data_IF_727475657920
#
_entry.id   IF_727475657920
#
_cell.length_a   1.000
_cell.length_b   1.000
_cell.length_c   1.000
_cell.angle_alpha   90.00
_cell.angle_beta   90.00
_cell.angle_gamma   90.00
#
_symmetry.space_group_name_H-M   'P 1'
#
loop_
_entity.id
_entity.type
_entity.pdbx_description
1 polymer ?
#
# COMPACT_ATOMS: atom_id res chain seq x y z
N UNK A 1 6.79 -9.87 -23.68
CA UNK A 1 7.44 -10.09 -25.14
C UNK A 1 7.44 -9.35 -25.66
N UNK A 2 6.58 -8.35 -26.39
CA UNK A 2 6.96 -7.73 -27.90
C UNK A 2 7.76 -6.65 -27.29
N UNK A 3 7.93 -6.00 -25.84
CA UNK A 3 8.66 -5.21 -25.87
C UNK A 3 10.08 -4.80 -25.56
N UNK A 4 10.15 -6.50 -24.90
CA UNK A 4 11.86 -6.99 -24.66
C UNK A 4 12.47 -6.92 -25.63
N UNK A 5 11.23 -7.81 -26.89
CA UNK A 5 12.21 -7.84 -28.42
C UNK A 5 12.64 -6.84 -29.03
N UNK A 6 11.46 -5.90 -28.75
CA UNK A 6 12.49 -4.57 -29.65
C UNK A 6 13.23 -4.10 -29.16
N UNK A 7 13.48 -3.58 -27.79
CA UNK A 7 15.26 -3.28 -27.50
C UNK A 7 16.12 -4.33 -27.11
N UNK A 8 16.23 -5.84 -26.90
CA UNK A 8 17.34 -6.41 -26.73
C UNK A 8 17.25 -7.75 -27.90
N UNK A 9 16.61 -7.52 -29.02
CA UNK A 9 16.35 -8.51 -30.04
C UNK A 9 16.63 -9.76 -30.02
N UNK A 10 16.44 -10.08 -28.65
CA UNK A 10 16.23 -11.38 -28.03
C UNK A 10 15.59 -11.30 -26.51
N UNK A 11 14.50 -12.60 -26.36
CA UNK A 11 13.30 -12.24 -25.55
C UNK A 11 13.15 -14.09 -25.24
N UNK A 12 13.33 -14.85 -24.06
CA UNK A 12 13.27 -16.22 -23.63
C UNK A 12 12.72 -15.87 -22.42
N UNK A 13 11.25 -16.69 -21.63
CA UNK A 13 10.92 -16.32 -20.79
C UNK A 13 10.38 -17.65 -20.55
N UNK A 14 10.99 -18.38 -19.48
CA UNK A 14 10.30 -19.47 -18.64
C UNK A 14 8.05 -19.13 -17.87
N UNK A 15 7.36 -19.56 -18.58
CA UNK A 15 6.29 -19.37 -17.45
C UNK A 15 6.17 -20.36 -16.34
N UNK A 16 6.39 -22.04 -16.87
CA UNK A 16 6.14 -22.21 -15.59
C UNK A 16 6.89 -23.43 -15.88
N UNK A 17 7.79 -24.21 -14.84
CA UNK A 17 8.56 -25.65 -14.79
C UNK A 17 8.25 -26.48 -13.71
N UNK A 18 7.95 -27.24 -13.87
CA UNK A 18 7.00 -28.51 -12.78
C UNK A 18 7.68 -29.69 -13.08
N UNK A 19 7.67 -30.39 -11.86
CA UNK A 19 7.97 -31.68 -12.18
C UNK A 19 6.31 -32.47 -11.54
N UNK A 20 6.48 -33.15 -12.31
CA UNK A 20 4.76 -34.46 -12.82
C UNK A 20 4.95 -35.45 -12.01
N UNK A 21 4.25 -36.17 -11.34
CA UNK A 21 4.61 -37.64 -11.48
C UNK A 21 2.94 -38.24 -11.09
N UNK A 22 2.10 -39.22 -12.29
CA UNK A 22 1.35 -39.45 -12.15
C UNK A 22 0.47 -40.18 -10.93
N UNK A 23 1.53 -40.62 -9.92
CA UNK A 23 1.28 -40.63 -8.38
C UNK A 23 0.86 -39.92 -7.27
N UNK A 24 1.59 -38.85 -7.86
CA UNK A 24 1.81 -37.34 -6.78
C UNK A 24 2.08 -36.17 -7.44
N UNK A 25 1.21 -35.56 -7.22
CA UNK A 25 0.76 -34.10 -7.84
C UNK A 25 1.42 -33.43 -7.15
N UNK A 26 3.09 -33.54 -6.83
CA UNK A 26 4.23 -32.96 -6.17
C UNK A 26 4.05 -31.14 -6.40
N UNK A 27 3.21 -30.64 -5.18
CA UNK A 27 3.14 -29.54 -4.62
C UNK A 27 2.40 -28.18 -5.80
N UNK A 28 1.64 -29.33 -5.94
CA UNK A 28 0.24 -28.06 -6.51
C UNK A 28 -0.57 -27.55 -5.66
N UNK A 29 -0.21 -26.70 -5.30
CA UNK A 29 -1.16 -26.29 -3.84
C UNK A 29 -1.47 -24.61 -4.35
N UNK A 30 -2.18 -23.86 -4.60
CA UNK A 30 -3.36 -25.03 -5.32
C UNK A 30 -2.98 -25.22 -6.82
N UNK A 31 -3.16 -26.57 -7.40
CA UNK A 31 -3.06 -26.92 -8.53
C UNK A 31 -4.06 -26.40 -9.09
N UNK A 32 -2.94 -25.08 -10.39
CA UNK A 32 -3.43 -23.94 -11.57
C UNK A 32 -4.10 -25.11 -12.38
N UNK A 33 -3.96 -26.10 -12.87
CA UNK A 33 -4.92 -26.98 -13.95
C UNK A 33 -4.61 -28.28 -13.92
N UNK A 34 -5.09 -29.24 -14.50
CA UNK A 34 -5.09 -30.89 -14.57
C UNK A 34 -3.98 -31.09 -15.46
N UNK A 35 -3.38 -32.48 -15.10
CA UNK A 35 -2.39 -32.97 -16.28
C UNK A 35 -2.98 -33.44 -16.85
N UNK A 36 -1.50 -32.98 -18.11
CA UNK A 36 -2.30 -33.65 -19.48
C UNK A 36 -2.69 -35.17 -19.25
N UNK A 37 -3.69 -35.75 -20.38
CA UNK A 37 -3.32 -37.29 -20.68
C UNK A 37 -2.20 -37.95 -21.04
N UNK A 38 -1.92 -38.96 -20.91
CA UNK A 38 -0.84 -40.13 -21.22
C UNK A 38 -0.76 -40.35 -22.80
N UNK A 39 -2.02 -40.21 -23.47
CA UNK A 39 -2.22 -39.76 -25.32
C UNK A 39 -1.29 -38.44 -25.48
N UNK A 40 -2.01 -37.38 -24.93
CA UNK A 40 -0.80 -36.35 -25.22
C UNK A 40 0.48 -35.63 -25.09
N UNK A 41 0.51 -36.88 -23.86
CA UNK A 41 2.33 -36.73 -23.81
C UNK A 41 2.97 -38.05 -24.46
N UNK A 42 2.21 -39.08 -25.10
CA UNK A 42 3.06 -39.95 -25.73
C UNK A 42 2.81 -38.75 -27.27
N UNK A 43 1.96 -38.75 -28.00
CA UNK A 43 2.01 -37.47 -29.23
C UNK A 43 3.00 -36.23 -28.91
N UNK A 44 3.78 -35.94 -27.80
CA UNK A 44 5.22 -35.12 -27.50
C UNK A 44 6.21 -35.87 -27.72
N UNK A 45 6.07 -37.16 -27.65
CA UNK A 45 7.35 -38.02 -27.81
C UNK A 45 7.67 -38.05 -26.63
N UNK A 46 6.73 -38.69 -25.42
CA UNK A 46 7.10 -39.29 -23.83
C UNK A 46 6.90 -40.71 -24.20
N UNK A 47 7.57 -41.46 -24.19
CA UNK A 47 7.31 -42.93 -24.24
C UNK A 47 8.05 -43.80 -23.11
N UNK A 48 8.64 -43.55 -22.31
CA UNK A 48 9.06 -43.96 -20.93
C UNK A 48 7.52 -44.03 -19.58
N UNK A 49 6.50 -43.63 -19.87
CA UNK A 49 5.70 -43.35 -19.30
C UNK A 49 4.72 -44.54 -19.29
N UNK A 50 3.92 -44.86 -18.26
CA UNK A 50 3.02 -46.14 -18.02
C UNK A 50 1.80 -45.70 -18.15
N UNK A 51 1.00 -46.33 -19.05
CA UNK A 51 -0.53 -45.50 -19.26
C UNK A 51 -1.40 -46.60 -17.97
N UNK A 52 -1.86 -45.69 -17.30
CA UNK A 52 -2.81 -46.43 -15.95
C UNK A 52 -4.23 -46.21 -16.58
N UNK A 53 -5.04 -46.81 -15.51
CA UNK A 53 -6.61 -46.64 -15.89
C UNK A 53 -6.87 -45.89 -14.67
N UNK A 54 -7.31 -44.67 -14.26
CA UNK A 54 -7.30 -43.50 -13.35
C UNK A 54 -8.91 -43.09 -13.76
N UNK A 55 -9.72 -42.71 -13.11
CA UNK A 55 -10.84 -41.82 -12.79
C UNK A 55 -10.79 -40.44 -12.36
N UNK A 56 -9.56 -40.56 -11.69
CA UNK A 56 -9.32 -39.22 -11.10
C UNK A 56 -8.01 -38.74 -10.88
N UNK A 57 -7.47 -38.10 -11.87
CA UNK A 57 -6.17 -37.42 -11.92
C UNK A 57 -5.94 -37.76 -13.67
N UNK A 58 -4.03 -38.27 -13.39
CA UNK A 58 -3.43 -38.34 -14.33
C UNK A 58 -3.63 -40.11 -14.47
N UNK A 59 -3.94 -40.61 -15.73
CA UNK A 59 -3.87 -41.51 -16.52
C UNK A 59 -2.30 -42.51 -16.85
N UNK A 60 -1.33 -42.35 -16.35
CA UNK A 60 -0.22 -42.36 -16.20
C UNK A 60 0.84 -43.13 -15.17
N UNK A 61 1.56 -43.27 -14.78
CA UNK A 61 2.43 -43.21 -13.78
C UNK A 61 3.96 -43.69 -14.70
N UNK A 62 4.76 -42.75 -13.71
CA UNK A 62 5.98 -41.90 -14.15
C UNK A 62 6.41 -40.76 -14.08
N UNK A 63 7.29 -40.33 -13.97
CA UNK A 63 7.77 -38.98 -13.71
C UNK A 63 8.26 -37.97 -14.68
N UNK A 64 8.17 -37.38 -14.84
CA UNK A 64 8.26 -36.20 -16.20
C UNK A 64 8.63 -34.86 -15.67
N UNK A 65 9.00 -34.03 -15.95
CA UNK A 65 9.30 -32.45 -15.63
C UNK A 65 8.81 -31.96 -17.11
N UNK A 66 8.28 -30.99 -17.07
CA UNK A 66 7.19 -30.04 -18.01
C UNK A 66 8.07 -29.00 -17.57
N UNK A 67 8.02 -28.21 -18.78
CA UNK A 67 8.41 -26.59 -18.71
C UNK A 67 7.23 -25.94 -20.02
N UNK A 68 6.62 -24.84 -19.71
CA UNK A 68 6.29 -23.85 -20.56
C UNK A 68 7.06 -22.78 -20.79
N UNK A 69 7.97 -22.85 -21.83
CA UNK A 69 8.82 -21.83 -22.45
C UNK A 69 8.39 -20.83 -24.21
N UNK A 70 8.56 -19.74 -23.84
CA UNK A 70 8.00 -18.40 -24.72
C UNK A 70 9.59 -17.75 -25.32
N UNK A 71 9.70 -17.76 -26.70
CA UNK A 71 11.00 -17.81 -26.96
C UNK A 71 10.87 -17.21 -28.07
N UNK A 72 11.42 -15.53 -28.72
CA UNK A 72 11.78 -15.37 -30.32
C UNK A 72 12.77 -15.11 -29.67
N UNK A 73 13.77 -15.71 -31.18
CA UNK A 73 15.05 -15.25 -31.62
C UNK A 73 14.89 -14.90 -33.03
N UNK A 74 16.09 -14.19 -33.57
CA UNK A 74 16.08 -14.50 -35.09
C UNK A 74 18.18 -15.23 -35.51
N UNK A 75 18.25 -15.66 -36.20
CA UNK A 75 19.27 -15.87 -36.35
C UNK A 75 20.51 -14.53 -36.65
N UNK A 76 20.59 -14.03 -36.25
CA UNK A 76 21.27 -12.45 -36.51
C UNK A 76 21.86 -12.45 -34.82
N UNK A 77 20.57 -12.82 -33.83
CA UNK A 77 20.99 -12.74 -32.27
C UNK A 77 21.34 -13.99 -31.51
N UNK A 78 21.26 -14.77 -32.54
CA UNK A 78 20.86 -16.44 -31.86
C UNK A 78 21.48 -17.14 -33.23
N UNK A 79 22.43 -17.51 -33.34
CA UNK A 79 23.18 -17.87 -34.40
C UNK A 79 23.17 -19.52 -34.28
N UNK A 80 22.68 -20.12 -33.32
CA UNK A 80 22.48 -21.40 -32.67
C UNK A 80 20.88 -21.62 -32.41
N UNK A 81 21.16 -22.95 -31.74
CA UNK A 81 19.52 -23.28 -31.80
C UNK A 81 19.37 -23.22 -30.38
N UNK A 82 18.66 -24.03 -29.93
CA UNK A 82 18.31 -23.78 -28.55
C UNK A 82 18.90 -24.70 -27.80
N UNK A 83 19.95 -24.83 -26.89
CA UNK A 83 20.06 -25.94 -26.11
C UNK A 83 19.87 -26.05 -24.44
N UNK A 84 19.43 -27.27 -24.13
CA UNK A 84 19.01 -27.40 -22.28
C UNK A 84 19.62 -28.06 -21.90
N UNK A 85 20.27 -27.78 -20.65
CA UNK A 85 21.21 -28.32 -19.85
C UNK A 85 20.36 -28.63 -18.17
N UNK A 86 20.15 -30.06 -18.14
CA UNK A 86 19.27 -30.65 -17.20
C UNK A 86 20.31 -30.52 -16.00
N UNK A 87 19.82 -29.93 -14.93
CA UNK A 87 20.55 -29.77 -13.62
C UNK A 87 20.29 -30.96 -12.54
N UNK A 88 21.22 -31.23 -11.39
CA UNK A 88 20.77 -31.93 -10.65
C UNK A 88 19.58 -31.16 -9.25
N UNK A 89 19.62 -29.75 -9.53
CA UNK A 89 18.97 -29.26 -8.31
C UNK A 89 17.33 -29.50 -8.54
N UNK A 90 16.84 -30.45 -7.50
CA UNK A 90 15.52 -30.31 -8.01
C UNK A 90 14.62 -29.98 -6.68
N UNK A 91 15.78 -28.92 -5.63
CA UNK A 91 14.66 -28.39 -4.95
C UNK A 91 13.48 -27.59 -4.87
N UNK A 92 12.34 -27.90 -4.17
CA UNK A 92 11.02 -27.07 -4.15
C UNK A 92 11.13 -25.64 -3.75
N UNK A 93 10.93 -24.85 -5.04
CA UNK A 93 10.53 -23.43 -4.46
C UNK A 93 9.21 -23.25 -4.91
N UNK A 94 8.77 -22.42 -3.20
CA UNK A 94 7.23 -22.06 -2.95
C UNK A 94 7.71 -20.45 -3.05
N UNK A 95 6.58 -20.45 -4.27
CA UNK A 95 6.63 -18.67 -3.90
C UNK A 95 4.99 -17.91 -3.70
N UNK A 96 5.27 -17.37 -2.40
CA UNK A 96 4.23 -17.17 -1.85
C UNK A 96 4.09 -15.59 -1.97
N UNK A 97 3.02 -15.58 -2.89
CA UNK A 97 2.50 -14.29 -3.18
C UNK A 97 1.60 -13.76 -1.82
N UNK A 98 1.85 -12.10 -0.88
CA UNK A 98 0.95 -12.26 0.24
C UNK A 98 0.61 -10.56 -0.46
N UNK A 99 -0.52 -10.73 -0.31
CA UNK A 99 -1.51 -9.74 -0.67
C UNK A 99 -1.70 -8.71 0.89
N UNK A 100 -1.53 -7.76 0.98
CA UNK A 100 -1.97 -6.82 2.03
C UNK A 100 -2.84 -5.67 1.92
N UNK A 101 -3.75 -5.86 2.58
CA UNK A 101 -4.68 -4.81 2.37
C UNK A 101 -4.76 -3.92 3.42
N UNK A 102 -4.77 -2.76 3.22
CA UNK A 102 -4.93 -1.75 4.65
C UNK A 102 -5.95 -1.76 5.19
N UNK A 103 -5.80 -1.82 6.73
CA UNK A 103 -6.78 -1.89 7.29
C UNK A 103 -7.94 -0.82 7.20
N UNK A 104 -8.90 -1.00 7.83
CA UNK A 104 -10.42 -0.24 7.21
C UNK A 104 -10.41 0.40 9.16
N UNK A 105 -10.05 1.85 9.47
CA UNK A 105 -9.97 2.25 10.56
C UNK A 105 -11.61 3.41 10.12
N UNK A 106 -12.64 3.03 11.06
CA UNK A 106 -13.32 3.34 11.45
C UNK A 106 -14.05 4.55 12.72
N UNK A 107 -13.10 5.27 14.03
CA UNK A 107 -12.45 5.74 14.29
C UNK A 107 -11.13 6.59 13.92
N UNK A 108 -11.22 7.75 14.14
CA UNK A 108 -9.98 8.73 13.03
C UNK A 108 -9.57 9.11 14.78
N UNK A 109 -10.38 9.45 15.52
CA UNK A 109 -9.75 10.48 16.61
C UNK A 109 -8.41 9.57 17.39
N UNK A 110 -7.84 8.59 17.00
CA UNK A 110 -6.63 7.79 17.55
C UNK A 110 -5.54 8.29 16.87
N UNK A 111 -4.70 9.03 17.62
CA UNK A 111 -3.18 9.33 17.38
C UNK A 111 -2.23 8.79 15.97
N UNK A 112 -2.60 7.32 16.67
CA UNK A 112 -1.99 6.78 15.56
C UNK A 112 -2.27 6.07 14.54
N UNK A 113 -3.34 6.72 13.76
CA UNK A 113 -4.16 6.74 12.12
C UNK A 113 -3.50 7.96 11.31
N UNK A 114 -2.48 8.77 11.40
CA UNK A 114 -2.02 9.68 10.89
C UNK A 114 -0.84 8.82 10.25
N UNK A 115 0.17 8.22 11.00
CA UNK A 115 1.15 7.93 10.90
C UNK A 115 1.33 6.62 10.35
N UNK A 116 -0.17 5.82 10.51
CA UNK A 116 -0.78 4.89 9.81
C UNK A 116 -0.86 4.89 8.24
N UNK A 117 -1.56 5.88 7.90
CA UNK A 117 -2.12 6.40 6.87
C UNK A 117 -0.68 7.31 6.13
N UNK A 118 0.10 7.33 6.46
CA UNK A 118 1.26 7.96 5.56
C UNK A 118 2.55 6.68 5.51
N UNK A 119 2.52 5.59 6.50
CA UNK A 119 2.80 4.22 5.47
C UNK A 119 2.77 3.47 4.76
N UNK A 120 0.87 3.85 4.77
CA UNK A 120 0.30 3.15 3.86
C UNK A 120 0.74 4.12 2.18
N UNK A 121 0.63 4.98 2.43
CA UNK A 121 1.13 6.30 1.56
C UNK A 121 2.03 5.88 0.59
N UNK A 122 3.56 5.76 1.82
CA UNK A 122 4.44 5.12 0.94
C UNK A 122 4.36 4.17 0.45
N UNK A 123 4.09 3.29 0.64
CA UNK A 123 4.04 1.69 0.57
C UNK A 123 3.45 1.71 -1.16
N UNK A 124 2.18 2.84 -1.18
CA UNK A 124 1.77 2.54 -2.28
C UNK A 124 2.48 3.20 -3.40
N UNK A 125 3.39 4.46 -3.27
CA UNK A 125 3.95 4.92 -3.92
C UNK A 125 4.99 3.83 -4.54
N UNK A 126 5.56 3.05 -3.72
CA UNK A 126 6.85 2.02 -3.92
C UNK A 126 5.89 1.30 -4.80
N UNK A 127 4.35 0.59 -4.41
CA UNK A 127 3.83 -0.51 -5.41
C UNK A 127 3.87 -0.10 -6.63
N UNK A 128 3.50 1.28 -6.83
CA UNK A 128 3.30 1.73 -8.08
C UNK A 128 4.55 2.01 -9.37
N UNK A 129 6.09 2.62 -8.33
CA UNK A 129 6.79 2.46 -9.12
C UNK A 129 7.26 0.80 -9.31
N UNK A 130 7.38 0.09 -8.78
CA UNK A 130 7.40 -1.30 -9.04
C UNK A 130 6.50 -2.09 -10.28
N UNK A 131 5.39 -1.14 -10.30
CA UNK A 131 4.54 -1.95 -11.00
C UNK A 131 4.86 -0.73 -12.56
N UNK A 132 5.42 0.34 -12.27
CA UNK A 132 6.04 0.11 -13.48
C UNK A 132 7.38 0.41 -14.06
N UNK A 133 8.34 -0.39 -13.10
CA UNK A 133 9.73 -1.29 -13.34
C UNK A 133 9.30 -2.49 -14.09
N UNK A 134 8.43 -3.54 -13.24
CA UNK A 134 8.04 -4.70 -14.13
C UNK A 134 7.10 -4.38 -15.07
N UNK A 135 6.01 -3.77 -14.93
CA UNK A 135 5.55 -4.00 -16.14
C UNK A 135 5.20 -2.87 -17.45
N UNK A 136 6.67 -1.87 -17.32
CA UNK A 136 6.70 -1.13 -18.48
C UNK A 136 5.25 0.19 -18.58
N UNK A 137 4.21 0.03 -17.76
CA UNK A 137 2.70 0.96 -17.19
C UNK A 137 3.22 1.99 -16.83
N UNK A 138 2.74 2.68 -17.31
CA UNK A 138 2.93 4.49 -17.09
C UNK A 138 1.85 4.37 -15.72
N UNK A 139 2.81 4.82 -14.85
CA UNK A 139 2.15 4.35 -13.36
C UNK A 139 1.15 5.99 -13.19
N UNK A 140 1.58 7.66 -13.75
CA UNK A 140 0.06 8.61 -13.74
C UNK A 140 -0.91 8.24 -13.89
N UNK A 141 -1.16 6.68 -14.88
CA UNK A 141 -2.43 6.28 -15.24
C UNK A 141 -3.13 5.93 -14.38
N UNK A 142 -2.67 5.45 -12.59
CA UNK A 142 -3.01 4.83 -11.64
C UNK A 142 -2.91 6.09 -10.17
N UNK A 143 -2.54 7.15 -10.92
CA UNK A 143 -2.35 7.86 -9.57
C UNK A 143 -4.04 8.50 -8.52
N UNK A 144 -4.94 7.71 -9.18
CA UNK A 144 -5.81 7.67 -7.98
C UNK A 144 -5.67 6.78 -6.94
N UNK A 145 -4.39 5.31 -6.89
CA UNK A 145 -4.09 4.74 -6.33
C UNK A 145 -3.52 5.45 -4.57
N UNK A 146 -2.65 6.08 -4.76
CA UNK A 146 -2.11 6.89 -3.84
C UNK A 146 -3.36 7.53 -3.50
N UNK A 147 -3.62 8.68 -4.26
CA UNK A 147 -4.12 9.68 -3.68
C UNK A 147 -5.48 9.62 -3.11
N UNK A 148 -6.02 8.60 -2.69
CA UNK A 148 -7.08 8.10 -1.68
C UNK A 148 -6.26 8.55 -0.63
N UNK A 149 -5.33 8.37 -0.49
CA UNK A 149 -4.45 8.20 1.31
C UNK A 149 -3.91 9.59 1.42
N UNK A 150 -3.62 10.04 0.66
CA UNK A 150 -3.19 12.20 0.48
C UNK A 150 -4.22 12.39 1.02
N UNK A 151 -5.46 12.66 0.42
CA UNK A 151 -6.48 12.83 0.51
C UNK A 151 -7.01 12.90 2.21
N UNK A 152 -6.74 11.87 3.13
CA UNK A 152 -7.44 11.08 4.35
C UNK A 152 -5.99 11.54 5.34
N UNK A 153 -4.73 12.00 4.73
CA UNK A 153 -3.74 12.49 5.88
C UNK A 153 -3.86 14.00 5.59
N UNK A 154 -4.06 14.55 4.33
CA UNK A 154 -4.71 16.15 4.24
C UNK A 154 -5.67 16.32 5.48
N UNK A 155 -6.98 15.58 5.38
CA UNK A 155 -8.26 15.90 6.26
C UNK A 155 -7.69 15.76 7.22
N UNK A 156 -7.08 15.09 8.02
CA UNK A 156 -6.90 14.57 9.32
C UNK A 156 -5.97 15.61 9.92
N UNK A 157 -4.75 16.13 9.05
CA UNK A 157 -4.21 17.22 9.70
C UNK A 157 -4.67 18.07 9.56
N UNK A 158 -5.70 18.98 9.29
CA UNK A 158 -7.06 19.64 8.93
C UNK A 158 -7.61 20.02 10.44
N UNK A 159 -8.26 18.89 10.44
CA UNK A 159 -8.72 18.32 11.87
C UNK A 159 -7.60 18.25 12.84
N UNK A 160 -6.30 17.92 12.96
CA UNK A 160 -5.53 18.18 14.37
C UNK A 160 -4.98 19.74 14.80
N UNK A 161 -5.04 20.48 13.15
CA UNK A 161 -4.37 22.08 13.44
C UNK A 161 -5.95 22.54 14.05
N UNK A 162 -6.80 22.46 13.51
CA UNK A 162 -8.33 22.87 14.11
C UNK A 162 -8.54 22.72 15.18
N UNK A 163 -8.12 21.55 16.10
CA UNK A 163 -8.07 20.93 16.92
C UNK A 163 -7.18 22.07 18.31
N UNK A 164 -5.75 22.38 17.60
CA UNK A 164 -4.63 23.16 18.23
C UNK A 164 -4.97 24.19 18.16
N UNK A 165 -5.38 24.82 17.60
CA UNK A 165 -6.04 26.21 17.76
C UNK A 165 -7.40 26.36 18.62
N UNK A 166 -8.10 26.08 19.12
CA UNK A 166 -8.74 25.45 19.95
C UNK A 166 -8.38 25.43 21.15
N UNK A 167 -7.33 24.42 21.47
CA UNK A 167 -6.81 24.04 22.72
C UNK A 167 -5.98 25.38 23.23
N UNK A 168 -5.51 26.25 22.24
CA UNK A 168 -4.52 27.24 22.46
C UNK A 168 -5.23 28.28 22.83
N UNK A 169 -6.46 28.75 22.29
CA UNK A 169 -7.70 29.71 22.81
C UNK A 169 -8.34 29.09 23.95
N UNK A 170 -8.24 27.91 24.68
CA UNK A 170 -9.34 27.49 25.83
C UNK A 170 -8.09 27.97 26.86
N UNK A 171 -7.25 27.52 26.55
CA UNK A 171 -5.59 28.17 27.55
C UNK A 171 -5.42 29.13 28.08
N UNK A 172 -6.18 30.43 26.84
CA UNK A 172 -5.71 31.95 27.23
C UNK A 172 -6.69 32.01 28.47
N UNK A 173 -6.49 32.34 29.63
CA UNK A 173 -7.49 32.88 31.09
C UNK A 173 -7.75 34.08 30.59
N UNK A 174 -7.64 35.17 29.44
CA UNK A 174 -8.34 36.28 28.86
C UNK A 174 -9.01 35.88 27.86
N UNK A 175 -10.22 36.49 27.77
CA UNK A 175 -11.41 36.28 26.67
C UNK A 175 -10.93 37.11 25.60
N UNK A 176 -10.30 36.27 24.63
CA UNK A 176 -10.48 36.82 23.35
C UNK A 176 -11.68 37.36 22.54
N UNK A 177 -11.48 38.32 22.45
CA UNK A 177 -12.92 39.12 21.89
C UNK A 177 -12.57 39.13 20.30
N UNK A 178 -13.31 38.63 19.43
CA UNK A 178 -12.84 38.41 17.72
C UNK A 178 -12.81 39.98 17.89
N UNK A 179 -11.44 40.36 16.88
CA UNK A 179 -11.14 41.30 16.38
C UNK A 179 -12.04 41.97 15.16
N UNK A 180 -13.25 43.24 15.92
CA UNK A 180 -13.61 43.63 14.99
C UNK A 180 -14.41 44.68 15.57
N UNK A 181 -15.87 44.84 17.00
CA UNK A 181 -16.17 45.29 17.37
C UNK A 181 -16.29 45.14 19.07
N UNK A 182 -15.79 45.41 19.38
CA UNK A 182 -16.60 45.41 21.30
C UNK A 182 -17.19 46.21 21.64
N UNK A 183 -18.39 45.34 21.62
CA UNK A 183 -19.48 46.01 22.27
C UNK A 183 -19.37 46.99 23.43
N UNK A 184 -20.18 48.49 23.19
CA UNK A 184 -20.16 49.01 23.90
C UNK A 184 -20.43 49.19 25.18
N UNK A 185 -21.13 48.21 25.73
CA UNK A 185 -21.33 47.68 27.36
C UNK A 185 -19.69 47.52 27.54
N UNK A 186 -18.68 47.05 27.31
CA UNK A 186 -17.97 46.55 28.01
C UNK A 186 -16.34 47.40 28.72
N UNK A 187 -16.65 49.08 27.51
CA UNK A 187 -16.48 49.95 27.94
C UNK A 187 -16.77 50.76 29.49
N UNK A 188 -18.07 50.69 29.50
CA UNK A 188 -18.99 51.04 30.69
C UNK A 188 -18.09 50.23 32.13
N UNK A 189 -17.86 49.17 32.01
CA UNK A 189 -17.71 48.12 33.18
C UNK A 189 -15.95 48.49 33.30
N UNK A 190 -15.17 49.22 32.38
CA UNK A 190 -14.07 49.82 33.26
C UNK A 190 -13.98 51.18 33.42
N UNK A 191 -14.94 51.96 33.26
CA UNK A 191 -14.77 53.44 33.18
C UNK A 191 -15.58 53.49 34.79
N UNK A 192 -16.81 52.48 34.89
CA UNK A 192 -17.48 52.32 36.35
C UNK A 192 -16.64 51.50 37.35
N UNK A 193 -15.66 50.61 37.29
CA UNK A 193 -14.63 50.38 38.08
C UNK A 193 -13.45 51.47 38.76
N UNK A 194 -13.33 52.41 37.60
CA UNK A 194 -12.11 53.19 37.47
C UNK A 194 -13.04 54.50 38.78
N UNK A 195 -14.47 54.93 38.61
CA UNK A 195 -14.70 55.83 39.73
C UNK A 195 -14.95 54.96 40.71
N UNK A 196 -15.33 53.75 40.79
CA UNK A 196 -15.43 53.38 41.96
C UNK A 196 -13.95 53.34 43.38
N UNK A 197 -13.01 53.32 42.38
CA UNK A 197 -11.54 52.89 42.85
C UNK A 197 -11.10 54.04 43.44
N UNK A 198 -11.23 55.34 42.50
CA UNK A 198 -11.20 56.88 42.88
C UNK A 198 -11.82 57.65 44.39
N UNK A 199 -13.22 56.80 44.22
CA UNK A 199 -14.19 56.81 45.48
C UNK A 199 -13.41 56.01 46.78
N UNK A 200 -13.14 55.20 46.70
CA UNK A 200 -12.34 54.55 47.88
C UNK A 200 -11.33 54.96 48.28
N UNK A 201 -10.49 55.63 47.11
CA UNK A 201 -8.85 56.24 47.85
C UNK A 201 -9.38 57.45 48.30
N UNK A 202 -10.61 58.66 47.75
CA UNK A 202 -10.65 59.48 48.48
C UNK A 202 -11.63 59.72 49.85
N UNK A 203 -12.31 58.25 49.61
CA UNK A 203 -12.86 58.23 50.86
C UNK A 203 -11.95 57.76 52.10
N UNK A 204 -10.56 57.14 51.69
CA UNK A 204 -9.43 56.51 52.73
C UNK A 204 -8.62 57.76 53.06
N UNK A 205 -8.34 58.89 52.03
CA UNK A 205 -8.03 60.22 52.14
C UNK A 205 -8.63 60.79 53.43
N UNK A 206 -10.14 60.89 53.23
CA UNK A 206 -10.41 62.04 53.90
C UNK A 206 -10.77 61.32 55.64
N UNK A 207 -11.05 59.59 55.64
CA UNK A 207 -10.87 59.08 57.23
C UNK A 207 -9.54 59.03 57.59
N UNK A 208 -8.29 59.72 57.12
CA UNK A 208 -7.26 59.73 58.02
C UNK A 208 -6.85 61.22 58.44
N UNK A 209 -7.77 62.23 57.41
CA UNK A 209 -7.69 63.54 58.24
C UNK A 209 -8.87 63.64 59.45
N UNK A 210 -9.29 63.02 60.04
CA UNK A 210 -10.21 63.02 60.72
C UNK A 210 -9.70 62.29 62.10
N UNK A 211 -8.74 61.96 62.18
CA UNK A 211 -7.66 61.16 63.64
C UNK A 211 -6.59 62.56 63.74
N UNK A 212 -7.34 63.52 64.61
CA UNK A 212 -6.53 64.21 65.45
C UNK A 212 -7.76 65.51 66.11
#
# INVERSE_FOLDING_TARGET
>A
FSKAWTNNKSSAFVEYSWDLDGKNFTKCDPCNTTPPAAQELSNAGVDWLKTTRNNWGANYSGKLHFTRLHIRYNRKTYPQDLAFIETKNKENFQCRYVLRNPAKINDESCDKVLPYYQKVLDRRNIELDNLEDITWWNKEWYSAYPKKYENKITRLKAQQNEKEYEDENENNFLPAFPSGNIPPMILWFFVGVSLIGISLITFHKKWQALKF
#
